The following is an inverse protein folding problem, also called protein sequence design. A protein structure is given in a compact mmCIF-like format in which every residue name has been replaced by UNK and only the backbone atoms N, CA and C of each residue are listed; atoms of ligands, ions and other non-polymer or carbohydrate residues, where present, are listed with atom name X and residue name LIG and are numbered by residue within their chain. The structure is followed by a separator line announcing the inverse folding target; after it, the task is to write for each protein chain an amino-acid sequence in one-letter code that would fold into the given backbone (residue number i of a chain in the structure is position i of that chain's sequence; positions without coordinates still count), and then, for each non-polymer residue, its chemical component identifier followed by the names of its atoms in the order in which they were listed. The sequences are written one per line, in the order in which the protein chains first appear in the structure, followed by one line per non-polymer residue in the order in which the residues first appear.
data_IF_158118404800
#
_entry.id   IF_158118404800
#
_cell.length_a   1.000
_cell.length_b   1.000
_cell.length_c   1.000
_cell.angle_alpha   90.00
_cell.angle_beta   90.00
_cell.angle_gamma   90.00
#
_symmetry.space_group_name_H-M   'P 1'
#
loop_
_entity.id
_entity.type
_entity.pdbx_description
1 polymer ?
#
# COMPACT_ATOMS: atom_id res chain seq x y z
N UNK A 1 -20.07 -5.25 9.31
CA UNK A 1 -20.59 -4.83 7.57
C UNK A 1 -19.94 -3.27 7.32
N UNK A 2 -18.59 -3.42 6.70
CA UNK A 2 -18.26 -1.99 6.12
C UNK A 2 -18.26 -2.26 4.44
N UNK A 3 -18.86 -3.37 3.96
CA UNK A 3 -19.23 -3.32 2.96
C UNK A 3 -20.30 -2.52 1.86
N UNK A 4 -20.84 -1.63 2.46
CA UNK A 4 -21.73 -0.55 2.20
C UNK A 4 -20.94 0.83 1.58
N UNK A 5 -21.30 1.18 0.76
CA UNK A 5 -20.93 2.62 0.45
C UNK A 5 -20.98 3.73 1.01
N UNK A 6 -21.95 3.71 2.06
CA UNK A 6 -22.12 4.09 3.43
C UNK A 6 -20.55 3.78 4.21
N UNK A 7 -20.72 3.12 4.64
CA UNK A 7 -19.31 2.31 5.35
C UNK A 7 -17.73 3.24 5.17
N UNK A 8 -17.75 2.50 3.50
CA UNK A 8 -16.35 3.34 2.72
C UNK A 8 -16.38 4.85 3.27
N UNK A 9 -17.63 5.48 2.76
CA UNK A 9 -17.55 6.86 3.18
C UNK A 9 -17.21 7.42 4.57
N UNK A 10 -17.96 7.07 5.54
CA UNK A 10 -17.16 6.72 6.91
C UNK A 10 -15.59 6.61 7.31
N UNK A 11 -15.36 6.00 6.68
CA UNK A 11 -13.65 5.15 6.63
C UNK A 11 -13.05 6.35 6.08
N UNK A 12 -13.43 7.01 5.16
CA UNK A 12 -12.57 8.10 4.20
C UNK A 12 -12.86 9.35 5.00
N UNK A 13 -13.78 9.78 5.56
CA UNK A 13 -13.98 10.78 5.92
C UNK A 13 -13.27 11.35 7.41
N UNK A 14 -13.33 10.05 8.25
CA UNK A 14 -12.39 9.56 9.55
C UNK A 14 -11.21 9.65 9.21
N UNK A 15 -10.61 9.07 8.06
CA UNK A 15 -9.26 8.75 8.02
C UNK A 15 -8.44 10.17 6.95
N UNK A 16 -9.19 10.46 6.56
CA UNK A 16 -8.26 11.99 5.55
C UNK A 16 -9.22 13.51 5.99
N UNK A 17 -9.89 13.38 6.43
CA UNK A 17 -11.04 14.80 6.39
C UNK A 17 -11.46 15.15 5.29
N UNK A 18 -10.81 16.59 4.47
CA UNK A 18 -11.02 16.86 3.31
C UNK A 18 -10.13 16.07 2.21
N UNK A 19 -10.74 16.57 1.53
CA UNK A 19 -10.18 15.19 -0.21
C UNK A 19 -11.06 14.06 0.13
N UNK A 20 -11.77 13.29 1.00
CA UNK A 20 -12.33 11.93 0.70
C UNK A 20 -12.71 11.86 -0.20
N UNK A 21 -13.44 12.55 -1.15
CA UNK A 21 -14.61 12.46 -2.24
C UNK A 21 -13.66 11.69 -3.46
N UNK A 22 -12.48 12.69 -3.56
CA UNK A 22 -11.57 11.93 -4.90
C UNK A 22 -10.93 10.79 -4.22
N UNK A 23 -10.52 10.07 -3.35
CA UNK A 23 -10.15 9.26 -3.00
C UNK A 23 -10.91 7.92 -3.13
N UNK A 24 -12.44 7.96 -2.68
CA UNK A 24 -13.32 7.25 -3.09
C UNK A 24 -13.71 6.57 -4.56
N UNK A 25 -13.77 8.25 -5.59
CA UNK A 25 -13.60 8.00 -6.96
C UNK A 25 -12.49 6.91 -7.53
N UNK A 26 -11.34 7.28 -6.65
CA UNK A 26 -10.40 6.54 -7.55
C UNK A 26 -10.36 4.89 -6.91
N UNK A 27 -11.11 5.03 -5.43
CA UNK A 27 -11.21 3.36 -4.93
C UNK A 27 -12.22 2.31 -5.85
N UNK A 28 -13.28 3.41 -6.09
CA UNK A 28 -14.06 2.89 -6.75
C UNK A 28 -14.00 2.75 -8.44
N UNK A 29 -13.10 3.06 -8.80
CA UNK A 29 -12.63 3.38 -10.32
C UNK A 29 -11.54 1.50 -10.17
N UNK A 30 -10.25 1.52 -9.18
CA UNK A 30 -9.77 0.71 -9.08
C UNK A 30 -10.56 -0.76 -8.85
N UNK A 31 -11.54 -0.84 -7.27
CA UNK A 31 -12.20 -1.74 -7.65
C UNK A 31 -13.25 -2.61 -8.56
N UNK A 32 -13.54 -1.82 -9.37
CA UNK A 32 -14.52 -1.86 -11.10
C UNK A 32 -13.09 -2.50 -11.82
N UNK A 33 -11.86 -2.52 -11.55
CA UNK A 33 -11.85 -3.07 -12.28
C UNK A 33 -11.03 -4.59 -12.21
N UNK A 34 -10.38 -4.25 -10.59
CA UNK A 34 -10.06 -5.36 -10.34
C UNK A 34 -10.88 -6.77 -9.88
N UNK A 35 -12.34 -6.16 -10.08
CA UNK A 35 -13.23 -7.25 -9.26
C UNK A 35 -12.86 -8.72 -9.79
N UNK A 36 -12.83 -8.80 -10.77
CA UNK A 36 -12.84 -10.42 -11.53
C UNK A 36 -11.41 -10.90 -12.20
N UNK A 37 -10.46 -10.06 -11.06
CA UNK A 37 -8.74 -10.35 -11.38
C UNK A 37 -8.73 -11.76 -10.41
N UNK A 38 -8.14 -12.38 -10.86
CA UNK A 38 -7.10 -13.41 -9.61
C UNK A 38 -5.94 -12.79 -8.77
N UNK A 39 -5.84 -12.59 -7.61
CA UNK A 39 -5.25 -12.07 -6.93
C UNK A 39 -4.27 -11.31 -7.24
N UNK A 40 -3.04 -12.16 -7.79
CA UNK A 40 -2.11 -11.86 -8.51
C UNK A 40 -1.85 -10.41 -8.91
N UNK A 41 -2.90 -10.96 -10.22
CA UNK A 41 -3.51 -9.28 -11.13
C UNK A 41 -3.79 -8.64 -10.53
N UNK A 42 -4.73 -8.43 -9.18
CA UNK A 42 -5.09 -7.93 -8.44
C UNK A 42 -4.02 -6.84 -7.84
N UNK A 43 -3.21 -7.87 -6.78
CA UNK A 43 -2.13 -6.66 -6.08
C UNK A 43 -1.39 -5.98 -7.11
N UNK A 44 -0.98 -6.58 -8.61
CA UNK A 44 -0.10 -6.10 -9.66
C UNK A 44 -0.58 -4.35 -10.27
N UNK A 45 -2.08 -4.66 -10.56
CA UNK A 45 -2.45 -3.36 -10.60
C UNK A 45 -2.64 -2.48 -9.57
N UNK A 46 -2.96 -2.64 -8.33
CA UNK A 46 -2.60 -2.50 -6.88
C UNK A 46 -1.36 -1.63 -6.69
N UNK A 47 -0.61 -2.18 -7.11
CA UNK A 47 0.96 -1.97 -7.09
C UNK A 47 1.32 -0.63 -8.40
N UNK A 48 0.90 -1.15 -9.53
CA UNK A 48 1.37 0.21 -10.39
C UNK A 48 0.46 1.33 -9.97
N UNK A 49 -0.55 1.14 -8.95
CA UNK A 49 -1.40 2.43 -9.52
C UNK A 49 -0.61 3.22 -7.40
N UNK A 50 -0.44 2.57 -6.88
CA UNK A 50 0.64 3.21 -6.06
C UNK A 50 1.49 3.45 -6.18
N UNK A 51 2.39 3.36 -7.11
CA UNK A 51 3.48 3.75 -7.83
C UNK A 51 3.32 4.69 -8.72
N UNK A 52 2.01 5.04 -9.67
CA UNK A 52 1.75 6.15 -10.82
C UNK A 52 1.42 7.44 -9.56
N UNK A 53 0.99 6.85 -8.45
CA UNK A 53 0.36 8.11 -7.37
C UNK A 53 1.72 8.23 -7.32
N UNK A 54 2.77 7.74 -6.75
CA UNK A 54 3.86 8.24 -6.45
C UNK A 54 4.57 9.55 -7.05
N UNK A 55 4.45 8.84 -8.43
CA UNK A 55 5.33 9.83 -9.48
C UNK A 55 4.53 10.86 -10.38
N UNK A 56 3.34 10.90 -9.43
CA UNK A 56 2.43 11.83 -10.21
C UNK A 56 2.28 13.34 -8.71
N UNK A 57 2.55 12.95 -7.49
CA UNK A 57 2.46 13.33 -6.57
C UNK A 57 3.52 14.01 -5.81
N UNK A 58 4.92 13.09 -5.80
CA UNK A 58 5.92 13.56 -5.31
C UNK A 58 7.46 13.90 -6.79
N UNK A 59 7.65 14.79 -5.94
CA UNK A 59 9.04 14.97 -7.02
C UNK A 59 10.57 14.24 -6.54
N UNK A 60 10.75 13.65 -7.58
CA UNK A 60 12.32 13.37 -7.75
C UNK A 60 12.98 13.41 -6.42
N UNK A 61 13.30 14.31 -5.61
CA UNK A 61 14.08 14.63 -4.89
C UNK A 61 13.14 13.85 -3.58
N UNK A 62 12.34 14.04 -3.40
CA UNK A 62 11.14 13.41 -2.84
C UNK A 62 11.12 11.86 -2.33
N UNK A 63 10.99 10.85 -3.82
CA UNK A 63 11.30 10.01 -3.92
C UNK A 63 12.16 9.38 -3.83
N UNK A 64 13.77 9.73 -4.24
CA UNK A 64 14.81 9.51 -3.87
C UNK A 64 15.10 9.43 -2.03
N UNK A 65 14.64 11.04 -1.39
CA UNK A 65 14.46 10.74 -0.08
C UNK A 65 14.24 9.89 0.45
N UNK A 66 12.94 9.08 0.26
CA UNK A 66 12.47 8.09 0.41
C UNK A 66 12.76 6.40 0.08
N UNK A 67 13.37 6.57 -0.81
CA UNK A 67 14.47 5.11 -1.13
C UNK A 67 15.64 5.15 -0.41
N UNK A 68 16.13 6.44 -0.23
CA UNK A 68 17.23 6.34 0.40
C UNK A 68 16.97 6.24 2.38
N UNK A 69 15.68 6.36 2.28
CA UNK A 69 15.49 6.45 3.54
C UNK A 69 15.93 7.58 4.36
N UNK A 70 15.68 8.97 3.68
CA UNK A 70 16.20 10.11 4.45
C UNK A 70 15.38 10.36 6.02
N UNK A 71 15.73 10.08 6.52
CA UNK A 71 14.84 10.79 8.28
C UNK A 71 13.78 11.67 8.01
N UNK A 72 14.33 12.87 7.32
CA UNK A 72 13.64 14.16 7.38
C UNK A 72 12.78 14.48 6.33
N UNK A 73 13.07 13.46 5.43
CA UNK A 73 11.62 13.07 3.94
C UNK A 73 10.92 12.39 4.58
N UNK A 74 11.27 11.13 5.70
CA UNK A 74 10.07 10.33 5.92
C UNK A 74 9.10 11.15 7.18
N UNK A 75 9.64 11.64 8.14
CA UNK A 75 9.39 12.40 9.08
C UNK A 75 8.64 14.05 9.03
N UNK A 76 9.22 14.72 7.94
CA UNK A 76 8.61 16.14 8.00
C UNK A 76 8.27 16.13 6.45
N UNK A 77 8.54 15.33 5.57
CA UNK A 77 8.00 15.98 4.26
C UNK A 77 6.56 15.71 4.27
N UNK A 78 5.48 16.67 4.19
CA UNK A 78 4.23 16.75 4.25
C UNK A 78 3.53 16.21 2.36
N UNK A 79 4.66 16.55 1.53
CA UNK A 79 3.78 15.84 0.24
C UNK A 79 3.96 14.13 0.72
N UNK A 80 4.97 13.43 1.10
CA UNK A 80 4.90 12.41 1.22
C UNK A 80 4.65 11.57 2.23
N UNK A 81 3.93 12.61 3.02
CA UNK A 81 2.83 11.88 4.28
C UNK A 81 1.35 12.18 3.54
N UNK A 82 0.87 13.13 2.85
CA UNK A 82 -0.43 13.28 2.16
C UNK A 82 -0.47 12.10 1.04
N UNK A 83 1.12 11.64 0.65
CA UNK A 83 0.59 10.52 -0.90
C UNK A 83 0.20 9.33 0.28
N UNK A 84 1.06 8.78 1.31
CA UNK A 84 1.11 7.59 1.88
C UNK A 84 -0.36 7.64 2.66
N UNK A 85 -0.71 8.39 3.07
CA UNK A 85 -2.19 8.66 3.52
C UNK A 85 -3.33 8.46 3.02
N UNK A 86 -3.21 8.81 1.04
CA UNK A 86 -4.29 8.96 0.72
C UNK A 86 -4.21 7.74 -0.26
N UNK A 87 -3.14 7.01 -0.62
CA UNK A 87 -2.65 5.81 -1.06
C UNK A 87 -3.40 4.97 -0.30
N UNK A 88 -2.96 4.88 0.81
CA UNK A 88 -3.42 3.80 2.24
C UNK A 88 -4.47 3.93 2.42
N UNK A 89 -4.89 4.84 2.07
CA UNK A 89 -7.00 5.22 2.36
C UNK A 89 -7.78 4.27 1.01
N UNK A 90 -7.04 4.61 -0.04
CA UNK A 90 -7.77 4.28 -1.39
C UNK A 90 -7.65 2.62 -1.32
N UNK A 91 -6.53 1.93 -0.67
CA UNK A 91 -6.26 0.56 -0.72
C UNK A 91 -7.43 -0.11 -0.16
N UNK A 92 -7.40 1.06 1.27
CA UNK A 92 -9.22 0.25 2.07
C UNK A 92 -10.01 0.18 1.53
N UNK A 93 -10.31 1.53 1.13
CA UNK A 93 -11.40 1.90 0.51
C UNK A 93 -11.80 0.90 -0.25
N UNK A 94 -10.56 0.45 -1.73
CA UNK A 94 -11.06 -0.42 -2.52
C UNK A 94 -11.12 -1.76 -2.28
N UNK A 95 -10.55 -2.01 -1.35
CA UNK A 95 -10.60 -3.61 -0.15
C UNK A 95 -11.97 -3.89 0.57
N UNK A 96 -12.69 -2.81 0.75
CA UNK A 96 -13.61 -2.57 1.31
C UNK A 96 -15.30 -2.77 0.25
N UNK A 97 -15.12 -2.10 -0.33
CA UNK A 97 -15.78 -2.03 -1.57
C UNK A 97 -15.77 -3.21 -2.63
N UNK A 98 -14.98 -4.04 -2.36
CA UNK A 98 -14.78 -5.35 -2.91
C UNK A 98 -15.43 -6.67 -1.78
N UNK A 99 -15.51 -5.97 -0.65
CA UNK A 99 -15.86 -6.83 0.37
C UNK A 99 -14.92 -7.94 0.69
N UNK A 100 -13.35 -7.32 1.10
CA UNK A 100 -12.69 -8.69 1.06
C UNK A 100 -12.75 -8.70 2.83
N UNK A 101 -12.80 -10.15 2.91
CA UNK A 101 -12.77 -11.09 4.23
C UNK A 101 -11.17 -10.61 4.76
N UNK A 102 -10.87 -11.21 6.16
CA UNK A 102 -9.20 -11.28 6.67
C UNK A 102 -8.91 -12.86 6.57
N UNK A 103 -8.97 -12.65 5.34
CA UNK A 103 -8.31 -14.38 5.19
C UNK A 103 -6.56 -13.97 4.39
N UNK A 104 -5.80 -14.73 5.03
CA UNK A 104 -4.75 -14.00 4.00
C UNK A 104 -4.08 -15.36 3.27
N UNK A 105 -4.41 -15.81 1.79
CA UNK A 105 -3.46 -16.92 1.33
C UNK A 105 -2.21 -16.95 0.84
N UNK A 106 -2.22 -15.76 1.07
CA UNK A 106 -0.61 -15.30 -0.51
C UNK A 106 -0.14 -13.99 0.21
N UNK A 107 1.24 -14.20 0.25
CA UNK A 107 2.11 -12.66 0.07
C UNK A 107 1.57 -11.55 -0.38
N UNK A 108 0.80 -11.63 -1.36
CA UNK A 108 0.82 -10.31 -1.99
C UNK A 108 -0.57 -9.85 -1.53
N UNK A 109 -1.63 -10.85 -0.82
CA UNK A 109 -2.81 -10.39 0.32
C UNK A 109 -2.45 -9.45 1.62
N UNK A 110 -1.08 -10.32 2.24
CA UNK A 110 -0.67 -9.83 3.39
C UNK A 110 0.18 -8.65 3.16
N UNK A 111 0.78 -8.41 1.94
CA UNK A 111 1.22 -6.79 1.94
C UNK A 111 0.12 -5.89 1.62
N UNK A 112 -0.60 -6.79 0.70
CA UNK A 112 -1.60 -5.19 0.77
C UNK A 112 -3.01 -4.98 1.53
N UNK A 113 -2.98 -5.90 2.81
CA UNK A 113 -3.86 -5.64 3.46
C UNK A 113 -2.86 -5.07 5.10
N UNK A 114 -1.65 -5.41 5.07
CA UNK A 114 -0.54 -4.47 5.88
C UNK A 114 -0.16 -2.87 5.25
N UNK A 115 -0.47 -2.72 4.14
CA UNK A 115 -0.19 -1.32 3.16
C UNK A 115 -1.70 -0.53 3.31
N UNK A 116 -2.77 -1.30 3.48
CA UNK A 116 -4.10 -0.64 3.16
C UNK A 116 -4.39 0.34 5.01
N UNK A 117 -3.71 -0.62 6.11
CA UNK A 117 -3.87 0.03 7.21
C UNK A 117 -5.65 -0.10 7.65
N UNK A 118 -6.33 -1.35 7.12
CA UNK A 118 -7.74 -1.28 7.15
C UNK A 118 -7.49 -2.83 8.45
N UNK A 119 -8.03 -2.09 9.65
CA UNK A 119 -7.92 -2.58 10.65
C UNK A 119 -8.03 -4.26 11.04
N UNK A 120 -9.30 -4.69 10.12
CA UNK A 120 -9.74 -6.30 10.05
C UNK A 120 -8.90 -6.82 9.45
N UNK A 121 -8.25 -6.22 8.29
CA UNK A 121 -7.52 -7.00 7.19
C UNK A 121 -5.92 -6.47 7.62
N UNK A 122 -5.42 -5.54 8.32
CA UNK A 122 -4.16 -5.54 8.88
C UNK A 122 -3.82 -6.61 9.93
N UNK A 123 -4.81 -6.76 11.02
CA UNK A 123 -4.80 -7.83 12.08
C UNK A 123 -4.41 -9.19 11.18
N UNK A 124 -5.15 -9.81 10.06
CA UNK A 124 -4.73 -10.69 9.59
C UNK A 124 -3.53 -11.47 8.78
N UNK A 125 -3.35 -10.12 8.65
CA UNK A 125 -1.96 -9.76 8.00
C UNK A 125 -0.71 -9.76 8.85
N UNK A 126 -0.40 -9.45 9.88
CA UNK A 126 0.31 -9.29 10.69
C UNK A 126 0.34 -10.90 11.44
N UNK A 127 -0.73 -11.29 11.86
CA UNK A 127 -0.88 -12.75 12.53
C UNK A 127 -0.36 -13.69 11.00
N UNK A 128 -0.92 -13.41 9.67
CA UNK A 128 0.14 -14.28 8.99
C UNK A 128 1.65 -14.02 8.74
N UNK A 129 2.05 -12.97 8.69
CA UNK A 129 3.57 -12.55 8.65
C UNK A 129 4.03 -13.19 10.15
N UNK A 130 3.50 -13.04 11.22
CA UNK A 130 3.92 -13.97 12.42
C UNK A 130 3.95 -15.45 12.57
N UNK A 131 3.33 -16.45 11.83
CA UNK A 131 3.21 -17.55 11.62
C UNK A 131 3.96 -17.65 10.51
N UNK A 132 4.64 -17.15 9.50
CA UNK A 132 5.32 -17.22 8.40
C UNK A 132 6.91 -17.20 8.57
N UNK A 133 7.59 -16.77 7.59
CA UNK A 133 8.98 -16.79 7.21
C UNK A 133 8.99 -15.15 6.57
N UNK A 134 10.24 -14.57 7.00
CA UNK A 134 9.93 -12.73 6.62
C UNK A 134 10.30 -12.77 4.96
N UNK A 135 10.98 -14.25 5.21
CA UNK A 135 11.71 -14.16 3.80
C UNK A 135 10.76 -13.86 2.64
N UNK A 136 9.54 -14.47 3.05
CA UNK A 136 8.53 -14.32 1.82
C UNK A 136 7.79 -13.02 1.24
N UNK A 137 7.97 -11.97 2.20
CA UNK A 137 7.43 -10.68 2.15
C UNK A 137 8.53 -9.78 1.27
N UNK A 138 9.36 -10.22 1.35
CA UNK A 138 10.71 -9.77 0.78
C UNK A 138 10.78 -10.20 -1.09
N UNK A 139 10.46 -11.36 -1.13
CA UNK A 139 10.04 -11.95 -2.86
C UNK A 139 8.62 -11.46 -3.25
N UNK A 140 7.56 -10.79 -2.33
CA UNK A 140 6.65 -10.49 -2.54
C UNK A 140 7.03 -8.79 -3.06
N UNK A 141 7.40 -7.83 -2.27
CA UNK A 141 8.43 -6.98 -2.52
C UNK A 141 8.70 -6.36 -3.86
N UNK A 142 9.76 -7.75 -4.20
CA UNK A 142 10.95 -7.37 -5.15
C UNK A 142 10.01 -7.59 -6.67
N UNK A 143 8.75 -7.84 -6.66
CA UNK A 143 8.12 -7.97 -7.56
C UNK A 143 6.92 -6.88 -7.52
N UNK A 144 6.71 -6.71 -6.64
CA UNK A 144 5.97 -5.13 -6.16
C UNK A 144 6.52 -3.57 -5.91
N UNK A 145 7.11 -2.95 -6.49
CA UNK A 145 7.87 -1.69 -6.26
C UNK A 145 7.35 -0.68 -5.87
N UNK A 146 5.71 -0.41 -6.40
CA UNK A 146 4.67 0.60 -5.71
C UNK A 146 4.21 0.05 -4.33
N UNK A 147 4.58 -1.00 -3.98
CA UNK A 147 4.39 -1.26 -2.28
C UNK A 147 5.05 -1.04 -1.74
N UNK A 148 6.57 -1.92 -2.10
CA UNK A 148 8.09 -1.92 -1.47
C UNK A 148 7.88 -0.18 -1.53
N UNK A 149 7.81 1.06 -2.12
CA UNK A 149 7.87 2.25 -1.88
C UNK A 149 6.73 2.43 -1.07
N UNK A 150 5.29 2.26 -0.90
CA UNK A 150 4.90 2.82 0.30
C UNK A 150 5.12 2.19 1.33
N UNK A 151 5.54 0.92 1.93
CA UNK A 151 6.65 0.47 2.89
C UNK A 151 7.56 1.42 3.14
N UNK A 152 8.29 1.39 2.64
CA UNK A 152 9.11 2.63 3.06
C UNK A 152 8.51 3.49 4.05
N UNK A 153 7.40 4.42 3.52
CA UNK A 153 6.97 5.77 4.30
C UNK A 153 6.27 4.89 5.31
N UNK A 154 5.42 3.89 5.29
CA UNK A 154 4.42 3.40 6.55
C UNK A 154 5.02 2.76 7.55
N UNK A 155 6.66 2.17 7.56
CA UNK A 155 7.15 1.87 8.07
C UNK A 155 8.39 2.25 7.92
N UNK A 156 8.86 3.46 8.72
CA UNK A 156 10.08 3.97 8.35
C UNK A 156 11.35 3.64 9.53
N UNK A 157 10.87 2.60 10.06
CA UNK A 157 12.00 2.45 11.12
C UNK A 157 13.03 1.39 10.88
N UNK A 158 14.14 1.65 11.28
CA UNK A 158 15.41 0.93 11.34
C UNK A 158 15.13 -0.40 11.52
N UNK A 159 14.20 -1.52 10.36
CA UNK A 159 14.46 -3.09 10.48
C UNK A 159 14.82 -3.48 9.17
N UNK A 160 14.67 -4.90 9.27
CA UNK A 160 15.34 -5.92 8.41
C UNK A 160 14.25 -5.48 7.31
N UNK A 161 13.02 -5.26 7.15
CA UNK A 161 12.40 -5.16 6.39
C UNK A 161 12.30 -3.87 5.51
N UNK A 162 12.93 -3.04 6.05
CA UNK A 162 12.84 -1.83 5.60
C UNK A 162 13.94 -1.64 4.58
N UNK A 163 15.03 -1.94 5.38
CA UNK A 163 16.29 -2.68 3.97
C UNK A 163 15.27 -3.21 2.83
N UNK A 164 14.80 -4.59 3.40
CA UNK A 164 14.54 -5.25 2.15
C UNK A 164 13.59 -4.72 0.91
N UNK A 165 12.52 -4.08 1.91
CA UNK A 165 11.90 -3.05 0.60
C UNK A 165 12.39 -1.88 -0.26
N UNK A 166 13.75 -1.34 0.83
CA UNK A 166 14.72 -1.06 -0.28
C UNK A 166 15.59 -1.00 -1.20
N UNK A 167 15.93 -2.78 -1.22
CA UNK A 167 16.54 -3.45 -1.88
C UNK A 167 15.51 -3.83 -3.30
N UNK A 168 14.16 -4.13 -2.79
CA UNK A 168 13.36 -4.64 -3.68
C UNK A 168 13.03 -3.52 -4.58
N UNK A 169 13.22 -2.19 -4.15
CA UNK A 169 12.23 -1.31 -4.85
C UNK A 169 13.57 -0.77 -5.56
N UNK A 170 14.75 -0.87 -5.53
CA UNK A 170 16.25 -0.58 -6.49
C UNK A 170 16.30 -1.54 -7.63
N UNK A 171 15.99 -3.01 -6.78
CA UNK A 171 16.69 -3.93 -7.78
C UNK A 171 15.31 -3.84 -9.21
N UNK A 172 13.51 -3.65 -8.85
CA UNK A 172 12.98 -3.72 -9.62
C UNK A 172 13.18 -2.28 -10.48
N UNK A 173 13.63 -1.07 -10.61
CA UNK A 173 13.93 0.40 -10.71
C UNK A 173 15.10 -0.18 -12.17
N UNK A 174 16.14 -0.65 -11.50
CA UNK A 174 16.91 -1.47 -12.25
C UNK A 174 16.60 -2.37 -12.93
N UNK A 175 15.63 -2.95 -13.48
CA UNK A 175 15.24 -4.27 -13.95
C UNK A 175 16.07 -5.37 -13.82
N UNK A 176 16.76 -5.88 -12.51
CA UNK A 176 17.77 -6.46 -12.13
C UNK A 176 16.42 -8.09 -11.37
N UNK A 177 15.67 -8.47 -12.07
CA UNK A 177 14.70 -9.45 -11.85
C UNK A 177 14.64 -10.06 -13.06
#
# INVERSE_FOLDING_TARGET
MIGTTAGVERLLRERLGEGWSEVRAQAERLAEEIRFLPWCDRARTLDAFCWAEAQRRLSTEEITGVVNRQPETLRRCEAVRRYAEAVSATLAACLALLGEEPAVEAEATALTFLLSGHEPLLRAAMAWIQAGDAGRLRDAMVQLPGFAFLFLILYPNDSAESFMARDAFWAAMLGRY
#
